data_IF_394778219233
#
_entry.id   IF_394778219233
#
_cell.length_a   1.000
_cell.length_b   1.000
_cell.length_c   1.000
_cell.angle_alpha   90.00
_cell.angle_beta   90.00
_cell.angle_gamma   90.00
#
_symmetry.space_group_name_H-M   'P 1'
#
loop_
_entity.id
_entity.type
_entity.pdbx_description
1 polymer ?
#
# COMPACT_ATOMS: atom_id res chain seq x y z
N UNK A 1 -11.70 -20.43 -48.46
CA UNK A 1 -11.54 -20.23 -46.67
C UNK A 1 -11.46 -18.76 -45.92
N UNK A 2 -12.71 -17.90 -45.74
CA UNK A 2 -12.99 -16.67 -45.83
C UNK A 2 -13.08 -16.89 -44.19
N UNK A 3 -12.21 -16.02 -43.89
CA UNK A 3 -11.86 -15.40 -42.64
C UNK A 3 -13.35 -14.58 -42.27
N UNK A 4 -14.66 -15.18 -42.34
CA UNK A 4 -15.91 -14.30 -41.79
C UNK A 4 -16.13 -14.32 -40.99
N UNK A 5 -15.70 -13.36 -40.06
CA UNK A 5 -16.43 -12.90 -38.75
C UNK A 5 -15.66 -12.36 -37.54
N UNK A 6 -14.02 -11.55 -38.10
CA UNK A 6 -13.46 -10.73 -37.56
C UNK A 6 -13.61 -9.51 -37.54
N UNK A 7 -14.51 -9.01 -36.62
CA UNK A 7 -15.04 -7.71 -36.34
C UNK A 7 -13.77 -6.72 -36.07
N UNK A 8 -13.53 -6.03 -36.90
CA UNK A 8 -11.70 -4.75 -36.60
C UNK A 8 -12.40 -3.55 -35.65
N UNK A 9 -11.90 -3.57 -35.04
CA UNK A 9 -11.03 -2.19 -34.23
C UNK A 9 -11.49 -1.20 -35.00
N UNK A 10 -12.12 -0.11 -35.23
CA UNK A 10 -12.32 0.68 -36.33
C UNK A 10 -11.40 2.19 -35.63
N UNK A 11 -11.33 1.94 -34.00
CA UNK A 11 -11.19 3.06 -33.48
C UNK A 11 -10.46 2.49 -31.94
N UNK A 12 -9.40 3.33 -31.47
CA UNK A 12 -9.24 3.07 -30.11
C UNK A 12 -8.72 3.91 -29.33
N UNK A 13 -9.50 4.60 -28.17
CA UNK A 13 -9.73 5.57 -27.36
C UNK A 13 -8.61 5.35 -26.10
N UNK A 14 -8.25 6.73 -26.06
CA UNK A 14 -7.20 6.33 -24.66
C UNK A 14 -7.88 7.23 -23.87
N UNK A 15 -8.02 6.97 -22.77
CA UNK A 15 -8.48 8.75 -21.47
C UNK A 15 -7.53 9.00 -21.19
N UNK A 16 -7.42 10.27 -20.81
CA UNK A 16 -6.49 11.03 -19.84
C UNK A 16 -7.50 11.76 -18.40
N UNK A 17 -6.56 11.78 -17.36
CA UNK A 17 -5.66 10.70 -17.26
C UNK A 17 -5.80 9.38 -17.07
N UNK A 18 -4.47 8.77 -17.08
CA UNK A 18 -4.42 7.07 -17.26
C UNK A 18 -2.95 6.93 -16.47
N UNK A 19 -2.81 5.91 -15.88
CA UNK A 19 -2.05 5.11 -15.60
C UNK A 19 -1.31 5.50 -13.98
N UNK A 20 -0.20 5.92 -13.83
CA UNK A 20 0.63 6.55 -12.50
C UNK A 20 -0.04 7.54 -11.69
N UNK A 21 -0.46 7.62 -10.29
CA UNK A 21 -0.71 9.19 -9.51
C UNK A 21 0.71 8.83 -8.76
N UNK A 22 0.74 10.54 -8.25
CA UNK A 22 1.80 11.03 -7.43
C UNK A 22 2.44 10.06 -6.71
N UNK A 23 1.40 8.94 -5.89
CA UNK A 23 1.38 8.30 -4.36
C UNK A 23 2.43 6.44 -4.91
N UNK A 24 2.16 6.45 -6.00
CA UNK A 24 2.30 5.03 -6.80
C UNK A 24 3.94 5.67 -7.69
N UNK A 25 4.16 6.46 -7.89
CA UNK A 25 5.51 6.86 -8.11
C UNK A 25 6.31 6.97 -7.40
N UNK A 26 5.91 7.65 -6.04
CA UNK A 26 6.77 8.13 -4.98
C UNK A 26 7.09 6.71 -4.37
N UNK A 27 6.14 5.58 -3.87
CA UNK A 27 6.50 4.76 -3.48
C UNK A 27 6.98 3.29 -3.79
N UNK A 28 7.12 3.38 -5.67
CA UNK A 28 8.35 2.85 -6.38
C UNK A 28 9.38 3.12 -5.85
N UNK A 29 9.70 4.69 -5.97
CA UNK A 29 11.19 4.86 -6.29
C UNK A 29 11.77 5.11 -4.51
N UNK A 30 10.93 5.33 -3.66
CA UNK A 30 11.41 4.76 -2.43
C UNK A 30 12.44 3.37 -2.11
N UNK A 31 11.31 2.21 -2.66
CA UNK A 31 11.69 0.57 -2.96
C UNK A 31 13.13 0.52 -3.51
N UNK A 32 13.27 1.22 -4.98
CA UNK A 32 14.44 1.35 -6.13
C UNK A 32 15.57 2.29 -5.22
N UNK A 33 15.08 3.16 -4.55
CA UNK A 33 16.15 4.06 -3.75
C UNK A 33 17.06 3.27 -2.75
N UNK A 34 16.07 2.63 -1.88
CA UNK A 34 16.63 2.04 -0.84
C UNK A 34 16.97 0.64 -1.59
N UNK A 35 16.80 0.25 -2.58
CA UNK A 35 17.88 -1.23 -3.23
C UNK A 35 19.49 -0.78 -3.49
N UNK A 36 19.28 0.74 -3.95
CA UNK A 36 20.54 1.45 -5.22
C UNK A 36 21.34 1.34 -3.43
N UNK A 37 20.60 2.16 -2.44
CA UNK A 37 21.39 3.02 -1.56
C UNK A 37 21.94 1.99 -0.57
N UNK A 38 20.79 1.10 0.04
CA UNK A 38 21.46 -0.09 1.08
C UNK A 38 21.88 -1.56 0.38
N UNK A 39 21.67 -1.45 -0.52
CA UNK A 39 21.96 -3.34 -1.46
C UNK A 39 20.95 -3.90 -1.21
N UNK A 40 21.15 -4.94 -1.44
CA UNK A 40 19.74 -6.36 -1.28
C UNK A 40 20.26 -6.73 0.38
N UNK A 41 18.97 -8.13 0.71
CA UNK A 41 17.78 -7.51 0.24
C UNK A 41 16.95 -6.24 0.98
N UNK A 42 15.70 -5.85 0.34
CA UNK A 42 15.07 -4.77 0.84
C UNK A 42 13.39 -5.13 0.95
N UNK A 43 13.26 -5.37 2.29
CA UNK A 43 11.76 -6.08 2.81
C UNK A 43 10.71 -5.35 2.61
N UNK A 44 9.95 -5.48 2.03
CA UNK A 44 8.64 -4.81 1.60
C UNK A 44 7.07 -5.06 2.13
N UNK A 45 6.43 -4.71 2.94
CA UNK A 45 5.16 -4.76 4.13
C UNK A 45 3.89 -4.95 2.77
N UNK A 46 3.75 -5.97 2.79
CA UNK A 46 2.68 -5.98 1.47
C UNK A 46 3.21 -5.85 0.30
N UNK A 47 2.69 -6.12 -0.77
CA UNK A 47 2.87 -5.39 -2.35
C UNK A 47 2.91 -4.03 -2.06
N UNK A 48 4.04 -3.53 -2.54
CA UNK A 48 4.24 -1.96 -2.66
C UNK A 48 3.50 -0.57 -3.23
N UNK A 49 2.56 -1.64 -4.19
CA UNK A 49 1.43 -1.25 -5.20
C UNK A 49 0.84 -2.55 -5.82
N UNK A 50 -0.62 -2.41 -5.84
CA UNK A 50 -1.36 -3.41 -6.52
C UNK A 50 -1.04 -4.07 -7.99
N UNK A 51 0.15 -4.40 -8.25
CA UNK A 51 0.80 -4.55 -10.06
C UNK A 51 1.79 -5.12 -10.21
N UNK A 52 1.25 -6.79 -10.49
CA UNK A 52 2.06 -7.51 -10.98
C UNK A 52 3.39 -7.27 -11.52
N UNK A 53 3.49 -6.58 -12.77
CA UNK A 53 4.72 -6.03 -13.43
C UNK A 53 5.38 -5.08 -12.70
N UNK A 54 5.07 -4.61 -11.63
CA UNK A 54 6.05 -3.45 -11.05
C UNK A 54 6.17 -4.57 -9.68
N UNK A 55 6.00 -5.25 -9.04
CA UNK A 55 6.33 -6.24 -7.94
C UNK A 55 7.22 -6.74 -8.50
N UNK A 56 7.02 -8.01 -9.79
CA UNK A 56 8.23 -9.00 -10.37
C UNK A 56 9.54 -7.89 -10.48
N UNK A 57 9.13 -6.75 -10.90
CA UNK A 57 10.27 -5.64 -11.62
C UNK A 57 11.28 -5.64 -10.48
N UNK A 58 10.77 -5.09 -8.90
CA UNK A 58 11.55 -5.33 -7.81
C UNK A 58 11.51 -6.60 -7.40
N UNK A 59 11.33 -7.48 -7.26
CA UNK A 59 11.52 -8.75 -6.75
C UNK A 59 13.05 -8.95 -7.54
N UNK A 60 13.30 -8.94 -8.99
CA UNK A 60 14.19 -9.03 -9.59
C UNK A 60 15.37 -8.40 -9.17
N UNK A 61 15.19 -7.04 -8.72
CA UNK A 61 16.02 -5.86 -8.32
C UNK A 61 16.35 -6.12 -6.94
N UNK A 62 15.88 -7.39 -5.94
CA UNK A 62 15.87 -7.99 -4.89
C UNK A 62 15.09 -7.29 -3.37
N UNK A 63 14.02 -6.87 -3.80
CA UNK A 63 13.11 -6.28 -3.57
C UNK A 63 12.12 -7.67 -2.68
N UNK A 64 12.17 -8.21 -0.73
CA UNK A 64 11.42 -9.14 -0.43
C UNK A 64 9.80 -8.85 0.10
N UNK A 65 9.16 -9.39 -0.97
CA UNK A 65 7.59 -8.79 -0.20
C UNK A 65 7.00 -9.91 0.53
N UNK A 66 6.23 -9.31 2.04
CA UNK A 66 6.35 -9.99 2.95
C UNK A 66 4.55 -9.81 3.90
N UNK A 67 4.05 -10.66 4.30
CA UNK A 67 3.08 -10.40 4.58
C UNK A 67 3.15 -10.06 6.43
N UNK A 68 4.40 -10.59 7.03
CA UNK A 68 3.87 -10.91 8.21
C UNK A 68 5.54 -10.52 8.71
N UNK A 69 6.12 -9.24 9.82
CA UNK A 69 7.14 -8.56 10.13
C UNK A 69 7.90 -9.98 11.01
N UNK A 70 7.33 -10.67 11.34
CA UNK A 70 8.25 -12.25 12.16
C UNK A 70 8.61 -13.06 10.80
N UNK A 71 8.66 -12.57 9.48
CA UNK A 71 9.71 -13.59 8.47
C UNK A 71 11.05 -12.69 7.96
N UNK A 72 11.00 -11.47 8.96
CA UNK A 72 12.15 -10.15 8.27
C UNK A 72 13.15 -10.46 9.48
N UNK A 73 14.38 -10.24 9.26
CA UNK A 73 15.93 -10.13 10.07
C UNK A 73 15.57 -8.64 10.69
N UNK A 74 15.72 -9.31 12.32
CA UNK A 74 15.86 -7.68 13.01
C UNK A 74 17.16 -7.00 12.48
N UNK A 75 16.61 -5.64 12.99
CA UNK A 75 17.77 -4.91 12.12
C UNK A 75 17.42 -4.46 10.30
N UNK A 76 16.79 -5.13 10.06
CA UNK A 76 16.95 -5.17 8.55
C UNK A 76 16.34 -3.66 8.10
N UNK A 77 16.04 -3.08 6.80
CA UNK A 77 15.89 -2.17 5.79
C UNK A 77 13.99 -2.28 5.63
N UNK A 78 13.15 -2.00 6.07
CA UNK A 78 11.91 -2.48 6.03
C UNK A 78 11.00 -1.53 5.12
N UNK A 79 10.27 -1.15 4.36
CA UNK A 79 9.41 -0.57 3.55
C UNK A 79 7.57 -0.62 3.90
N UNK A 80 7.03 0.06 4.24
CA UNK A 80 5.37 0.42 4.29
C UNK A 80 4.52 0.57 2.82
N UNK A 81 4.02 0.12 2.51
CA UNK A 81 3.12 -0.17 1.21
C UNK A 81 2.79 1.49 0.95
N UNK A 82 2.44 1.37 -0.41
CA UNK A 82 1.51 2.72 -0.78
C UNK A 82 0.05 2.79 0.16
N UNK A 83 -0.22 1.76 0.27
CA UNK A 83 -1.82 1.69 1.26
C UNK A 83 -1.80 2.04 2.55
N UNK A 84 -0.65 2.28 3.87
CA UNK A 84 -0.41 2.35 4.70
C UNK A 84 -0.63 0.98 5.10
N UNK A 85 -0.21 1.19 6.21
CA UNK A 85 0.09 -0.01 7.77
C UNK A 85 -0.59 0.56 9.12
N UNK A 86 -1.20 0.15 10.22
CA UNK A 86 -1.79 0.24 11.21
C UNK A 86 -1.17 0.24 12.46
N UNK A 87 -1.39 1.19 13.24
CA UNK A 87 -0.49 1.37 14.55
C UNK A 87 0.09 0.41 15.31
N UNK A 88 -0.05 -0.99 15.56
CA UNK A 88 0.25 -1.92 15.52
C UNK A 88 1.40 -2.28 15.27
N UNK A 89 1.46 -2.49 13.53
CA UNK A 89 2.47 -2.62 12.90
C UNK A 89 3.52 -1.78 12.55
N UNK A 90 3.21 -0.81 12.88
CA UNK A 90 3.95 0.55 12.74
C UNK A 90 5.29 0.27 14.65
N UNK A 91 4.07 0.32 15.30
CA UNK A 91 5.09 -0.31 17.08
C UNK A 91 5.71 -1.61 16.91
N UNK A 92 4.88 -2.55 16.30
CA UNK A 92 5.98 -3.98 16.18
C UNK A 92 7.33 -3.49 15.41
N UNK A 93 7.70 -2.92 14.27
CA UNK A 93 8.49 -2.65 13.40
C UNK A 93 9.69 -1.87 14.44
N UNK A 94 9.12 -0.97 15.08
CA UNK A 94 10.00 -0.20 15.80
C UNK A 94 10.62 -0.70 17.36
N UNK A 95 9.68 -2.11 17.45
CA UNK A 95 9.89 -2.76 18.94
C UNK A 95 11.50 -3.81 18.19
N UNK A 96 10.68 -3.98 17.20
CA UNK A 96 11.80 -5.35 15.90
C UNK A 96 13.09 -4.31 15.97
N UNK A 97 13.34 -3.31 15.68
CA UNK A 97 14.68 -2.27 15.60
C UNK A 97 14.90 -1.92 13.68
N UNK A 98 14.09 -2.19 13.18
CA UNK A 98 14.10 -1.73 11.62
C UNK A 98 14.40 -0.87 11.37
N UNK A 99 14.82 -0.29 10.15
CA UNK A 99 14.87 0.97 9.62
C UNK A 99 14.15 1.25 8.77
N UNK A 100 13.07 1.61 8.66
CA UNK A 100 11.88 2.12 8.46
C UNK A 100 11.60 3.31 7.02
N UNK A 101 11.48 2.76 5.76
CA UNK A 101 10.93 3.88 4.95
C UNK A 101 9.22 3.89 4.54
N UNK A 102 8.55 5.11 5.72
CA UNK A 102 7.39 4.74 4.97
C UNK A 102 6.84 5.59 3.59
N UNK A 103 6.46 4.23 2.70
CA UNK A 103 5.85 5.00 1.46
C UNK A 103 4.27 4.72 1.46
N UNK A 104 3.98 4.91 2.56
CA UNK A 104 2.08 5.64 2.66
C UNK A 104 1.90 6.85 1.41
N UNK A 105 1.16 6.71 0.82
CA UNK A 105 0.62 7.94 -0.08
C UNK A 105 0.57 8.69 1.35
N UNK A 106 0.78 10.03 0.79
CA UNK A 106 0.30 11.14 1.58
C UNK A 106 -1.41 11.32 1.67
N UNK A 107 -2.00 11.33 0.87
CA UNK A 107 -3.21 11.14 0.58
C UNK A 107 -4.15 10.04 1.58
N UNK A 108 -3.24 8.97 1.80
CA UNK A 108 -3.89 7.66 3.05
C UNK A 108 -3.61 8.43 4.29
N UNK A 109 -2.21 8.66 4.20
CA UNK A 109 -1.78 9.41 5.79
C UNK A 109 -2.73 10.54 6.21
N UNK A 110 -2.69 11.52 5.29
CA UNK A 110 -4.08 12.43 5.61
C UNK A 110 -5.13 11.85 6.15
N UNK A 111 -5.99 10.89 5.68
CA UNK A 111 -7.04 9.97 6.45
C UNK A 111 -7.05 9.35 7.90
N UNK A 112 -5.64 8.82 7.36
CA UNK A 112 -5.18 8.49 9.19
C UNK A 112 -4.90 9.33 10.29
N UNK A 113 -4.52 10.58 10.23
CA UNK A 113 -3.97 11.52 10.63
C UNK A 113 -5.51 11.99 11.24
N UNK A 114 -6.91 12.62 10.16
CA UNK A 114 -7.97 12.60 10.27
C UNK A 114 -8.62 11.73 11.33
N UNK A 115 -8.55 10.52 11.41
CA UNK A 115 -9.23 9.71 12.10
C UNK A 115 -8.74 9.72 13.44
N UNK A 116 -7.48 9.77 13.81
CA UNK A 116 -6.55 9.69 14.98
C UNK A 116 -7.05 11.17 15.48
N UNK A 117 -7.23 12.04 15.32
CA UNK A 117 -7.65 13.39 15.75
C UNK A 117 -9.19 13.35 15.95
N UNK A 118 -9.94 13.74 15.24
CA UNK A 118 -11.37 13.53 15.34
C UNK A 118 -11.50 12.65 16.38
N UNK A 119 -11.45 11.29 16.44
CA UNK A 119 -11.27 10.29 17.88
C UNK A 119 -11.34 11.01 18.76
N UNK A 120 -9.84 11.77 18.93
CA UNK A 120 -9.35 12.54 20.21
C UNK A 120 -10.81 13.30 20.74
N UNK A 121 -11.18 14.15 19.63
CA UNK A 121 -12.23 15.17 19.72
C UNK A 121 -13.88 13.89 20.55
N UNK A 122 -13.79 12.95 20.34
CA UNK A 122 -15.16 12.12 20.83
C UNK A 122 -16.10 11.58 19.73
N UNK A 123 -15.52 12.26 18.24
CA UNK A 123 -16.05 11.29 17.09
C UNK A 123 -15.90 9.87 16.76
N UNK A 124 -17.16 9.20 16.51
CA UNK A 124 -17.18 8.05 16.25
C UNK A 124 -16.91 7.46 14.46
N UNK A 125 -16.38 6.63 13.74
CA UNK A 125 -16.27 6.91 12.68
C UNK A 125 -17.47 5.69 11.60
N UNK A 126 -17.69 5.75 10.56
CA UNK A 126 -17.88 4.94 9.70
C UNK A 126 -17.20 5.00 8.86
N UNK A 127 -16.34 3.95 7.99
CA UNK A 127 -15.27 3.85 6.88
C UNK A 127 -15.92 3.15 5.68
N UNK A 128 -15.94 3.84 4.86
CA UNK A 128 -16.36 2.82 3.82
C UNK A 128 -15.34 2.23 3.28
N UNK A 129 -14.93 1.12 3.11
CA UNK A 129 -14.27 0.57 2.15
C UNK A 129 -14.39 -1.17 2.34
N UNK A 130 -13.53 -1.97 1.27
CA UNK A 130 -14.15 -3.51 1.50
C UNK A 130 -12.99 -3.56 2.26
N UNK A 131 -13.89 -5.14 3.18
CA UNK A 131 -13.16 -5.80 3.95
C UNK A 131 -11.57 -6.75 3.73
N UNK A 132 -10.35 -6.10 4.24
CA UNK A 132 -9.31 -7.10 3.58
C UNK A 132 -8.66 -6.01 2.64
N UNK A 133 -9.19 -4.73 2.65
CA UNK A 133 -8.34 -4.57 1.48
C UNK A 133 -7.30 -3.33 2.53
N UNK A 134 -5.81 -3.93 2.23
CA UNK A 134 -4.69 -3.09 3.27
C UNK A 134 -4.83 -1.92 3.72
N UNK A 135 -5.63 -1.04 2.72
CA UNK A 135 -5.77 0.24 3.02
C UNK A 135 -6.78 0.23 3.90
N UNK A 136 -7.82 -0.63 4.12
CA UNK A 136 -9.23 -0.21 4.86
C UNK A 136 -8.64 -0.76 6.49
N UNK A 137 -7.60 -1.91 6.09
CA UNK A 137 -7.20 -2.39 7.61
C UNK A 137 -5.81 -1.43 8.67
N UNK A 138 -5.17 -0.88 7.21
CA UNK A 138 -4.76 0.12 7.76
C UNK A 138 -5.16 1.26 8.50
N UNK A 139 -6.65 1.73 7.92
CA UNK A 139 -7.10 2.89 8.66
C UNK A 139 -7.77 2.59 9.33
N UNK A 140 -8.69 1.86 9.71
CA UNK A 140 -9.28 0.86 10.59
C UNK A 140 -8.12 0.52 12.16
N UNK A 141 -6.82 0.66 11.71
CA UNK A 141 -5.93 0.22 13.02
C UNK A 141 -5.26 1.26 13.23
N UNK A 142 -6.19 2.50 12.70
CA UNK A 142 -5.54 3.80 13.33
C UNK A 142 -6.37 3.59 14.80
N UNK A 143 -7.94 3.27 15.09
CA UNK A 143 -8.38 3.25 16.27
C UNK A 143 -8.31 1.89 16.87
N UNK A 144 -8.53 1.86 18.21
CA UNK A 144 -8.73 0.61 18.93
C UNK A 144 -10.24 0.38 19.02
N UNK A 145 -11.57 1.25 18.73
CA UNK A 145 -12.58 1.32 18.75
C UNK A 145 -13.11 2.65 18.15
N UNK A 146 -14.65 2.54 18.02
CA UNK A 146 -15.13 3.68 17.77
C UNK A 146 -14.67 3.90 15.93
N UNK A 147 -14.71 2.78 15.54
CA UNK A 147 -14.56 2.98 14.01
C UNK A 147 -15.31 1.48 13.40
N UNK A 148 -16.20 1.70 12.73
CA UNK A 148 -17.14 0.92 12.17
C UNK A 148 -17.32 0.42 10.21
N UNK A 149 -16.79 -0.41 9.52
CA UNK A 149 -16.53 -1.03 8.49
C UNK A 149 -17.98 -1.08 7.66
N UNK A 150 -18.33 -0.46 6.60
CA UNK A 150 -19.37 -0.68 5.77
C UNK A 150 -18.90 -0.84 4.51
N UNK A 151 -19.58 -1.70 4.13
CA UNK A 151 -18.86 -2.40 2.39
C UNK A 151 -20.59 -1.79 1.66
N UNK A 152 -21.67 -2.03 1.82
CA UNK A 152 -22.90 -1.91 1.50
C UNK A 152 -23.88 -1.42 1.88
N UNK A 153 -25.14 -0.77 1.44
CA UNK A 153 -26.52 -0.32 2.03
C UNK A 153 -27.28 -1.54 2.21
N UNK A 154 -27.93 -1.94 3.25
CA UNK A 154 -28.54 -2.39 3.89
C UNK A 154 -29.84 -3.46 3.12
#
# INVERSE_FOLDING_TARGET
MGIDGQKFVDEVLLAQPRGFCAGVDRAIEIVERALEKFGRPIYVRHEIVHNTFVVNDLKNKGAIFIEDLADVPPGATLVFSAHGVSKAVRDEAAQRGFSVFDATCPLVTKVHVEVSKLAREGYEFIMIGHKGHPEVEGTMGQLREGIYLVEDVA
#
